data_IF_920647501609
#
_entry.id   IF_920647501609
#
_cell.length_a   1.000
_cell.length_b   1.000
_cell.length_c   1.000
_cell.angle_alpha   90.00
_cell.angle_beta   90.00
_cell.angle_gamma   90.00
#
_symmetry.space_group_name_H-M   'P 1'
#
loop_
_entity.id
_entity.type
_entity.pdbx_description
1 polymer ?
#
# COMPACT_ATOMS: atom_id res chain seq x y z
N UNK A 1 4.24 -31.80 24.43
CA UNK A 1 4.37 -30.54 23.99
C UNK A 1 3.54 -30.44 22.34
N UNK A 2 2.37 -29.95 22.54
CA UNK A 2 1.97 -29.58 20.92
C UNK A 2 1.87 -28.17 20.73
N UNK A 3 2.99 -28.48 19.57
CA UNK A 3 3.09 -26.77 18.24
C UNK A 3 1.24 -26.16 18.23
N UNK A 4 1.21 -25.03 18.52
CA UNK A 4 0.50 -24.77 17.72
C UNK A 4 0.11 -24.35 16.29
N UNK A 5 -0.96 -24.38 15.58
CA UNK A 5 -1.61 -24.34 14.14
C UNK A 5 -0.77 -22.99 13.35
N UNK A 6 -0.41 -22.96 12.46
CA UNK A 6 -0.65 -22.01 11.45
C UNK A 6 -1.40 -21.15 11.35
N UNK A 7 -1.64 -19.66 11.91
CA UNK A 7 -3.03 -18.64 11.87
C UNK A 7 -3.03 -18.03 13.05
N UNK A 8 -1.73 -17.27 13.36
CA UNK A 8 -1.89 -15.98 13.80
C UNK A 8 -2.47 -15.06 13.19
N UNK A 9 -3.71 -14.28 13.21
CA UNK A 9 -4.28 -13.18 13.12
C UNK A 9 -3.86 -12.38 14.08
N UNK A 10 -3.13 -11.23 13.45
CA UNK A 10 -2.36 -10.37 14.25
C UNK A 10 -3.94 -9.18 14.36
N UNK A 11 -4.78 -9.59 15.10
CA UNK A 11 -5.65 -8.38 15.68
C UNK A 11 -4.78 -7.68 16.77
N UNK A 12 -4.06 -6.22 16.08
CA UNK A 12 -4.05 -5.60 16.92
C UNK A 12 -5.19 -4.60 17.61
N UNK A 13 -5.52 -4.41 18.64
CA UNK A 13 -6.71 -3.68 18.88
C UNK A 13 -5.94 -2.20 19.23
N UNK A 14 -6.84 -1.11 18.50
CA UNK A 14 -6.20 0.60 18.69
C UNK A 14 -6.65 0.77 19.93
N UNK A 15 -5.89 0.84 20.87
CA UNK A 15 -6.27 1.83 21.82
C UNK A 15 -6.18 3.23 21.73
N UNK A 16 -6.79 3.95 22.01
CA UNK A 16 -7.02 5.70 21.56
C UNK A 16 -6.29 6.22 22.70
N UNK A 17 -4.97 6.76 22.30
CA UNK A 17 -4.50 7.70 23.51
C UNK A 17 -2.65 8.03 23.47
N UNK A 18 -2.06 7.68 22.39
CA UNK A 18 -0.74 7.96 22.36
C UNK A 18 -0.05 8.30 21.14
N UNK A 19 -0.35 9.20 20.20
CA UNK A 19 0.05 9.72 18.69
C UNK A 19 1.17 9.37 18.19
N UNK A 20 2.64 9.42 19.41
CA UNK A 20 4.17 9.14 19.23
C UNK A 20 4.21 7.86 19.08
N UNK A 21 3.73 6.79 19.57
CA UNK A 21 3.56 5.45 20.24
C UNK A 21 3.70 4.81 18.82
N UNK A 22 2.83 5.21 18.19
CA UNK A 22 1.91 4.57 16.82
C UNK A 22 2.87 4.66 15.75
N UNK A 23 3.62 5.62 15.80
CA UNK A 23 4.58 5.86 14.15
C UNK A 23 6.20 5.24 14.14
N UNK A 24 6.12 5.06 15.14
CA UNK A 24 7.69 4.26 15.81
C UNK A 24 7.54 2.86 15.59
N UNK A 25 6.44 2.25 16.09
CA UNK A 25 6.04 0.91 15.80
C UNK A 25 5.53 0.03 14.63
N UNK A 26 5.28 1.34 13.35
CA UNK A 26 4.41 0.85 12.42
C UNK A 26 5.51 -0.08 11.50
N UNK A 27 6.35 0.87 11.37
CA UNK A 27 7.80 0.33 10.23
C UNK A 27 8.04 -0.96 10.96
N UNK A 28 8.51 -0.91 12.31
CA UNK A 28 8.73 -2.33 12.46
C UNK A 28 7.68 -3.35 12.18
N UNK A 29 6.41 -3.27 12.73
CA UNK A 29 5.40 -3.97 12.37
C UNK A 29 5.05 -4.21 10.68
N UNK A 30 5.82 -3.38 9.50
CA UNK A 30 5.35 -4.01 8.09
C UNK A 30 6.28 -4.81 8.00
N UNK A 31 7.98 -4.09 8.82
CA UNK A 31 9.32 -4.21 7.98
C UNK A 31 9.02 -6.29 8.72
N UNK A 32 8.34 -6.47 9.84
CA UNK A 32 8.31 -7.74 10.57
C UNK A 32 7.22 -9.02 10.03
N UNK A 33 7.08 -8.27 8.96
CA UNK A 33 5.89 -9.12 8.19
C UNK A 33 6.29 -10.35 7.41
N UNK A 34 6.17 -11.25 8.06
CA UNK A 34 6.11 -12.78 6.97
C UNK A 34 5.89 -12.49 5.64
N UNK A 35 6.94 -13.05 4.85
CA UNK A 35 6.50 -13.44 3.59
C UNK A 35 4.92 -13.74 3.06
N UNK A 36 4.15 -13.10 1.85
CA UNK A 36 2.61 -13.96 1.87
C UNK A 36 1.64 -13.62 3.14
N UNK A 37 2.33 -12.67 4.13
CA UNK A 37 1.44 -12.71 5.21
C UNK A 37 0.11 -12.10 4.71
N UNK A 38 -1.03 -11.96 4.69
CA UNK A 38 -2.15 -10.43 4.93
C UNK A 38 -2.01 -9.95 6.22
N UNK A 39 -1.82 -8.59 6.18
CA UNK A 39 -2.36 -7.46 6.67
C UNK A 39 -3.53 -6.15 6.64
N UNK A 40 -4.43 -6.84 7.70
CA UNK A 40 -5.99 -6.49 7.72
C UNK A 40 -6.25 -5.32 8.58
N UNK A 41 -6.45 -4.16 7.88
CA UNK A 41 -7.63 -2.71 8.69
C UNK A 41 -7.06 -2.25 9.55
N UNK A 42 -5.62 -2.40 9.23
CA UNK A 42 -4.34 -1.37 10.27
C UNK A 42 -4.45 -0.47 9.19
N UNK A 43 -3.54 0.81 10.53
CA UNK A 43 -4.12 2.30 10.25
C UNK A 43 -2.34 2.52 10.32
N UNK A 44 -1.71 2.92 9.23
CA UNK A 44 -0.08 3.35 9.41
C UNK A 44 -0.04 4.89 8.54
N UNK A 45 -1.31 5.49 8.91
CA UNK A 45 -1.20 7.17 9.00
C UNK A 45 -0.62 7.95 9.36
N UNK A 46 0.30 8.42 8.29
CA UNK A 46 1.66 9.30 8.47
C UNK A 46 2.24 9.03 9.19
N UNK A 47 2.54 7.36 9.22
CA UNK A 47 3.73 6.69 9.59
C UNK A 47 5.27 6.83 8.58
N UNK A 48 6.38 7.17 9.28
CA UNK A 48 7.58 6.75 8.33
C UNK A 48 7.76 5.36 7.99
N UNK A 49 7.32 5.08 6.85
CA UNK A 49 7.89 3.33 6.38
C UNK A 49 8.65 3.95 5.24
N UNK A 50 9.77 4.79 5.14
CA UNK A 50 10.93 4.75 4.31
C UNK A 50 11.41 4.05 4.22
N UNK A 51 12.32 3.57 3.50
CA UNK A 51 13.28 2.05 2.86
C UNK A 51 12.64 0.59 3.53
N UNK A 52 10.99 0.58 3.94
CA UNK A 52 10.84 -0.57 4.31
C UNK A 52 10.88 -1.30 3.11
N UNK A 53 11.14 -3.19 3.42
CA UNK A 53 11.36 -3.93 2.42
C UNK A 53 10.23 -5.56 2.89
N UNK A 54 9.25 -4.84 2.64
CA UNK A 54 7.97 -6.47 3.32
C UNK A 54 8.18 -6.85 1.65
N UNK A 55 8.42 -8.19 2.02
CA UNK A 55 8.08 -9.26 0.65
C UNK A 55 7.51 -10.11 0.74
N UNK A 56 6.31 -9.40 -0.70
CA UNK A 56 5.16 -10.10 -1.54
C UNK A 56 4.30 -10.27 -0.26
N UNK A 57 3.60 -9.30 0.53
CA UNK A 57 2.67 -9.08 1.65
C UNK A 57 1.66 -8.44 1.07
N UNK A 58 0.42 -8.71 1.53
CA UNK A 58 -0.97 -8.49 1.39
C UNK A 58 -1.22 -7.72 2.27
N UNK A 59 -1.87 -6.02 1.80
CA UNK A 59 -2.43 -5.15 2.94
C UNK A 59 -3.99 -5.45 2.41
N UNK A 60 -4.99 -5.24 3.05
CA UNK A 60 -6.48 -5.62 2.66
C UNK A 60 -7.02 -4.63 3.94
N UNK A 61 -7.88 -3.51 3.29
CA UNK A 61 -8.20 -2.39 3.92
C UNK A 61 -7.96 -2.06 4.99
N UNK A 62 -5.80 -1.37 4.38
CA UNK A 62 -5.04 -0.83 5.36
C UNK A 62 -5.26 0.66 5.02
N UNK A 63 -5.29 1.68 5.95
CA UNK A 63 -4.99 2.81 5.73
C UNK A 63 -3.62 3.58 5.85
N UNK A 64 -2.75 4.14 4.93
CA UNK A 64 -1.95 4.38 4.85
C UNK A 64 -1.88 6.62 4.08
N UNK A 65 -2.75 6.66 4.36
CA UNK A 65 -3.09 8.21 4.28
C UNK A 65 -1.98 9.15 4.63
N UNK A 66 -1.31 9.82 4.26
CA UNK A 66 0.12 10.33 3.95
C UNK A 66 1.58 9.74 4.75
N UNK A 67 1.37 8.31 4.90
CA UNK A 67 2.34 7.40 4.92
C UNK A 67 3.69 8.11 3.94
N UNK A 68 5.04 7.82 4.75
CA UNK A 68 6.20 8.26 3.87
C UNK A 68 6.18 6.64 3.69
N UNK A 69 6.83 6.41 2.28
CA UNK A 69 6.77 4.77 1.81
C UNK A 69 8.47 5.42 0.55
N UNK A 70 8.86 6.50 0.68
CA UNK A 70 9.94 7.14 0.20
C UNK A 70 10.70 5.82 0.09
N UNK A 71 11.52 5.63 -1.35
CA UNK A 71 12.36 4.41 -1.40
C UNK A 71 11.94 3.18 -0.84
N UNK A 72 10.63 2.67 -0.54
CA UNK A 72 10.50 1.66 -0.14
C UNK A 72 10.68 0.83 -1.29
N UNK A 73 10.81 -0.76 -0.76
CA UNK A 73 10.60 -2.07 -1.71
C UNK A 73 9.72 -2.39 -1.50
N UNK A 74 8.57 -2.37 -2.50
CA UNK A 74 7.13 -3.43 -2.33
C UNK A 74 6.70 -3.66 -3.23
N UNK A 75 7.39 -4.73 -3.91
CA UNK A 75 7.73 -5.38 -5.39
C UNK A 75 6.80 -6.61 -4.45
N UNK A 76 6.11 -7.25 -5.88
CA UNK A 76 4.83 -8.22 -5.65
C UNK A 76 4.01 -7.74 -4.56
N UNK A 77 3.87 -6.87 -3.82
CA UNK A 77 3.13 -6.63 -2.44
C UNK A 77 1.13 -6.30 -3.32
N UNK A 78 0.45 -6.83 -2.38
CA UNK A 78 -1.15 -6.38 -2.97
C UNK A 78 -1.98 -5.45 -2.11
N UNK A 79 -1.91 -4.64 -2.68
CA UNK A 79 -2.89 -3.81 -1.85
C UNK A 79 -4.14 -3.20 -2.38
N UNK A 80 -4.70 -4.01 -1.49
CA UNK A 80 -6.24 -4.57 -1.80
C UNK A 80 -7.27 -3.23 -0.84
N UNK A 81 -8.51 -2.87 -1.68
CA UNK A 81 -8.99 -1.61 -0.79
C UNK A 81 -7.82 -0.72 -0.01
N UNK A 82 -6.89 -0.62 0.18
CA UNK A 82 -6.35 0.31 0.76
C UNK A 82 -6.50 2.13 0.66
N UNK A 83 -6.04 3.14 1.72
CA UNK A 83 -6.00 4.43 1.31
C UNK A 83 -4.76 4.90 1.33
N UNK A 84 -4.47 5.51 0.42
CA UNK A 84 -3.09 5.81 0.17
C UNK A 84 -2.88 7.03 -0.43
N UNK A 85 -3.90 7.53 -0.30
CA UNK A 85 -4.40 9.17 -0.56
C UNK A 85 -3.02 10.16 0.14
N UNK A 86 -2.56 10.96 -0.02
CA UNK A 86 -1.28 11.87 0.24
C UNK A 86 0.02 10.87 0.20
N UNK A 87 0.03 9.93 0.01
CA UNK A 87 1.26 8.54 0.52
C UNK A 87 2.28 9.31 -0.50
N UNK A 88 3.22 9.18 0.08
CA UNK A 88 4.92 9.86 -0.19
C UNK A 88 5.23 8.22 -0.88
N UNK A 89 5.53 8.39 -2.22
CA UNK A 89 6.41 7.17 -2.08
C UNK A 89 7.35 7.42 -3.56
N UNK A 90 7.65 8.28 -3.36
CA UNK A 90 8.65 8.97 -4.35
C UNK A 90 10.09 8.36 -4.38
N UNK A 91 10.45 7.44 -5.50
CA UNK A 91 11.66 7.11 -5.58
C UNK A 91 11.23 5.10 -4.94
N UNK A 92 9.73 4.76 -4.95
CA UNK A 92 9.59 3.58 -4.45
C UNK A 92 10.07 2.62 -5.57
N UNK A 93 10.04 1.23 -5.42
CA UNK A 93 10.15 0.07 -6.38
C UNK A 93 8.58 -0.68 -5.88
N UNK A 94 7.59 -0.70 -6.77
CA UNK A 94 6.40 -1.58 -6.85
C UNK A 94 6.19 -2.28 -8.19
N UNK A 95 7.40 -3.20 -8.53
CA UNK A 95 7.05 -4.07 -9.38
C UNK A 95 6.68 -4.85 -9.37
N UNK A 96 5.32 -5.25 -10.48
CA UNK A 96 4.42 -5.71 -10.30
C UNK A 96 3.53 -5.97 -8.82
N UNK A 97 3.75 -5.01 -8.50
CA UNK A 97 2.56 -4.58 -7.26
C UNK A 97 1.41 -4.61 -8.24
N UNK A 98 0.12 -4.79 -7.21
CA UNK A 98 -1.07 -5.11 -7.37
C UNK A 98 -1.73 -4.09 -6.01
N UNK A 99 -2.26 -2.71 -7.21
CA UNK A 99 -2.69 -1.88 -6.11
C UNK A 99 -4.49 -1.60 -6.99
N UNK A 100 -4.78 -2.89 -6.72
CA UNK A 100 -6.69 -2.90 -7.31
C UNK A 100 -7.87 -2.22 -6.06
N UNK A 101 -8.71 -1.34 -6.43
CA UNK A 101 -9.13 -1.04 -5.70
C UNK A 101 -8.25 0.68 -4.49
N UNK A 102 -7.61 0.89 -5.09
CA UNK A 102 -7.23 1.57 -3.79
C UNK A 102 -7.42 3.21 -4.24
N UNK A 103 -6.94 4.01 -3.34
CA UNK A 103 -7.93 5.23 -3.00
C UNK A 103 -5.74 5.95 -3.07
N UNK A 104 -5.64 5.98 -4.20
CA UNK A 104 -4.30 6.87 -4.58
C UNK A 104 -4.40 8.44 -5.36
N UNK A 105 -5.59 9.35 -4.72
CA UNK A 105 -5.73 10.83 -4.62
C UNK A 105 -4.81 11.34 -4.18
N UNK A 106 -3.71 12.28 -4.96
CA UNK A 106 -2.76 13.57 -4.30
C UNK A 106 -1.58 12.26 -4.27
N UNK A 107 -1.39 11.32 -4.31
CA UNK A 107 -0.19 10.49 -3.91
C UNK A 107 0.62 10.93 -5.08
N UNK A 108 2.07 10.79 -3.93
CA UNK A 108 3.50 11.60 -4.58
C UNK A 108 4.07 10.40 -5.18
N UNK A 109 4.10 9.84 -6.33
CA UNK A 109 4.89 8.23 -7.59
C UNK A 109 5.75 8.90 -7.85
N UNK A 110 6.65 9.67 -7.96
CA UNK A 110 7.39 10.16 -8.49
C UNK A 110 8.68 9.22 -8.71
N UNK A 111 9.51 9.19 -9.67
CA UNK A 111 10.77 8.65 -9.67
C UNK A 111 10.54 7.00 -9.24
N UNK A 112 9.10 6.64 -8.81
CA UNK A 112 8.82 5.00 -9.15
C UNK A 112 9.09 4.40 -9.75
N UNK A 113 9.64 3.09 -9.38
CA UNK A 113 9.40 1.96 -10.59
C UNK A 113 8.09 1.26 -10.57
N UNK A 114 7.13 1.35 -11.24
CA UNK A 114 5.74 0.25 -11.80
C UNK A 114 5.98 -0.25 -12.62
N UNK A 115 7.05 -1.23 -12.52
CA UNK A 115 7.46 -1.90 -13.76
C UNK A 115 5.94 -2.91 -13.63
N UNK A 116 5.28 -3.50 -14.56
CA UNK A 116 4.37 -4.21 -14.84
C UNK A 116 3.35 -4.42 -13.28
N UNK A 117 2.97 -3.21 -12.75
CA UNK A 117 2.34 -3.13 -11.91
C UNK A 117 0.82 -3.07 -12.42
N UNK A 118 -0.11 -3.42 -11.50
CA UNK A 118 -1.35 -3.14 -12.11
C UNK A 118 -2.37 -2.51 -11.33
N UNK A 119 -2.81 -1.58 -12.08
CA UNK A 119 -3.90 -0.63 -11.32
C UNK A 119 -5.58 -1.13 -12.01
N UNK A 120 -6.59 -1.12 -10.62
CA UNK A 120 -7.40 -1.51 -11.77
C UNK A 120 -8.92 -1.93 -10.74
N UNK A 121 -9.74 -2.57 -10.84
CA UNK A 121 -10.53 -2.71 -10.35
C UNK A 121 -10.88 -4.05 -9.17
N UNK A 122 -11.64 -3.85 -8.46
CA UNK A 122 -11.81 -5.29 -7.25
C UNK A 122 -13.80 -5.20 -7.87
N UNK A 123 -13.91 -6.51 -8.41
CA UNK A 123 -15.34 -6.71 -8.53
C UNK A 123 -16.16 -7.28 -7.24
N UNK A 124 -16.97 -5.83 -6.66
CA UNK A 124 -17.40 -6.40 -5.27
C UNK A 124 -18.82 -5.76 -6.19
N UNK A 125 -19.04 -6.10 -6.77
CA UNK A 125 -20.85 -5.68 -7.54
C UNK A 125 -21.23 -4.17 -7.18
N UNK A 126 -20.15 -3.29 -6.95
CA UNK A 126 -20.32 -1.79 -6.37
C UNK A 126 -19.63 -0.99 -7.35
N UNK A 127 -19.80 0.18 -7.82
CA UNK A 127 -18.99 1.25 -8.16
C UNK A 127 -17.58 1.38 -7.71
N UNK A 128 -17.74 0.72 -6.06
CA UNK A 128 -16.06 1.69 -5.23
C UNK A 128 -15.33 1.00 -5.20
N UNK A 129 -14.70 0.03 -6.10
CA UNK A 129 -13.95 -1.33 -6.16
C UNK A 129 -13.13 -0.58 -6.95
N UNK A 130 -12.80 0.48 -8.02
CA UNK A 130 -12.07 1.27 -8.36
C UNK A 130 -10.71 1.87 -7.87
N UNK A 131 -9.58 1.57 -9.05
CA UNK A 131 -8.79 2.76 -7.92
C UNK A 131 -8.24 4.36 -8.33
N UNK A 132 -8.67 4.80 -7.84
CA UNK A 132 -8.67 6.27 -7.90
C UNK A 132 -7.21 7.10 -8.13
N UNK A 133 -6.58 7.67 -9.09
CA UNK A 133 -5.23 8.24 -9.43
C UNK A 133 -5.44 9.84 -9.56
N UNK A 134 -6.65 10.14 -9.23
CA UNK A 134 -7.07 11.75 -9.03
C UNK A 134 -5.95 12.66 -8.70
N UNK A 135 -5.51 13.31 -9.12
CA UNK A 135 -4.39 14.54 -8.54
C UNK A 135 -3.09 13.65 -8.01
N UNK A 136 -2.82 12.03 -8.21
CA UNK A 136 -1.59 11.47 -8.28
C UNK A 136 -0.61 12.18 -8.84
N UNK A 137 0.80 12.13 -8.72
CA UNK A 137 2.00 12.34 -9.14
C UNK A 137 2.74 11.41 -9.76
N UNK A 138 3.18 11.59 -11.40
CA UNK A 138 3.66 10.22 -11.38
C UNK A 138 5.03 10.37 -12.47
N UNK A 139 5.47 12.30 -12.35
CA UNK A 139 7.07 12.64 -13.20
C UNK A 139 8.23 11.29 -12.82
N UNK A 140 8.36 10.78 -13.97
CA UNK A 140 9.82 10.18 -13.73
C UNK A 140 9.49 9.05 -13.54
N UNK A 141 8.05 8.52 -13.73
CA UNK A 141 7.60 6.83 -12.94
C UNK A 141 8.18 5.87 -14.00
N UNK A 142 8.54 4.81 -13.96
CA UNK A 142 9.03 3.75 -15.04
C UNK A 142 7.53 3.19 -14.98
N UNK A 143 7.33 2.95 -15.94
CA UNK A 143 5.47 2.32 -16.16
C UNK A 143 5.85 1.23 -17.02
N UNK A 144 6.58 0.50 -17.76
CA UNK A 144 6.85 -0.42 -18.34
C UNK A 144 5.74 -1.92 -17.81
N UNK A 145 4.96 -1.99 -18.86
CA UNK A 145 4.12 -2.94 -18.41
C UNK A 145 2.95 -3.22 -17.93
N UNK A 146 2.95 -1.62 -17.31
CA UNK A 146 2.26 -1.32 -16.39
C UNK A 146 0.58 -1.13 -16.90
N UNK A 147 -0.46 -1.63 -15.76
CA UNK A 147 -1.85 -1.58 -16.52
C UNK A 147 -2.95 -1.20 -15.97
N UNK A 148 -3.37 -0.25 -16.63
CA UNK A 148 -4.99 0.04 -16.23
C UNK A 148 -5.71 0.08 -16.19
N UNK A 149 -6.65 -0.71 -15.82
CA UNK A 149 -8.07 -1.14 -15.66
C UNK A 149 -8.86 -0.43 -14.69
N UNK A 150 -9.89 0.14 -16.09
CA UNK A 150 -10.82 1.33 -15.09
C UNK A 150 -10.38 2.00 -13.78
N UNK A 151 -9.87 2.79 -14.28
CA UNK A 151 -8.81 3.23 -13.09
C UNK A 151 -9.62 4.84 -13.43
N UNK A 152 -9.83 5.52 -12.42
CA UNK A 152 -10.54 7.38 -12.11
C UNK A 152 -8.92 7.66 -12.18
N UNK A 153 -9.22 9.13 -12.97
CA UNK A 153 -8.08 10.08 -12.96
C UNK A 153 -6.76 9.76 -13.74
N UNK A 154 -6.73 8.86 -14.56
CA UNK A 154 -6.01 8.48 -15.57
C UNK A 154 -5.80 8.70 -16.76
N UNK A 155 -4.65 9.21 -17.80
CA UNK A 155 -3.54 9.88 -17.13
C UNK A 155 -3.43 10.70 -16.04
N UNK A 156 -2.89 10.54 -15.08
CA UNK A 156 -2.29 11.75 -14.31
C UNK A 156 -1.99 13.19 -15.03
N UNK A 157 -1.89 13.90 -14.54
CA UNK A 157 -2.03 15.54 -14.91
C UNK A 157 -0.01 15.67 -14.68
#
# INVERSE_FOLDING_TARGET
MRNPPPGVDVVGRADAGHTDSVKTGSRERLAGVRVYATVTGEVFDGADLSSVCPDRVQLDRCSLVAADLRQATLDRCRFKFCDLRRAVLRGASLRFANLAGCDLREADMRDCDLTGASFGFVNTGAPNGLSDLTGAVMDGAVLTGTTFDRVIGWPPR
#
